data_IF_562080921018
#
_entry.id   IF_562080921018
#
_cell.length_a   1.000
_cell.length_b   1.000
_cell.length_c   1.000
_cell.angle_alpha   90.00
_cell.angle_beta   90.00
_cell.angle_gamma   90.00
#
_symmetry.space_group_name_H-M   'P 1'
#
loop_
_entity.id
_entity.type
_entity.pdbx_description
1 polymer ?
#
# COMPACT_ATOMS: atom_id res chain seq x y z
N UNK A 1 -22.19 -1.55 5.41
CA UNK A 1 -22.88 -2.53 5.48
C UNK A 1 -21.92 -2.94 7.22
N UNK A 2 -22.44 -3.53 8.14
CA UNK A 2 -21.57 -3.36 9.31
C UNK A 2 -20.70 -4.90 9.14
N UNK A 3 -19.24 -4.33 9.53
CA UNK A 3 -18.33 -5.31 10.29
C UNK A 3 -19.00 -6.79 10.68
N UNK A 4 -20.13 -6.36 11.61
CA UNK A 4 -20.41 -7.86 11.97
C UNK A 4 -21.51 -9.07 11.08
N UNK A 5 -21.96 -7.83 10.17
CA UNK A 5 -22.91 -8.41 9.26
C UNK A 5 -22.02 -9.07 7.76
N UNK A 6 -20.82 -8.42 7.36
CA UNK A 6 -20.18 -8.84 6.85
C UNK A 6 -19.51 -9.93 7.26
N UNK A 7 -19.19 -10.52 8.61
CA UNK A 7 -18.67 -11.48 9.54
C UNK A 7 -19.48 -12.93 9.30
N UNK A 8 -20.90 -12.63 9.74
CA UNK A 8 -21.91 -14.01 9.43
C UNK A 8 -22.13 -14.05 7.65
N UNK A 9 -21.42 -13.60 7.36
CA UNK A 9 -21.62 -14.12 5.92
C UNK A 9 -21.21 -15.80 5.96
N UNK A 10 -21.81 -16.54 4.89
CA UNK A 10 -21.24 -17.60 4.81
C UNK A 10 -20.16 -17.41 3.63
N UNK A 11 -19.29 -18.12 4.17
CA UNK A 11 -17.55 -17.99 3.50
C UNK A 11 -17.63 -18.95 1.92
N UNK A 12 -17.16 -17.42 1.12
CA UNK A 12 -17.20 -17.44 -0.55
C UNK A 12 -15.90 -17.58 -0.58
N UNK A 13 -15.44 -18.35 -1.54
CA UNK A 13 -14.27 -18.45 -2.13
C UNK A 13 -13.99 -17.35 -3.42
N UNK A 14 -14.58 -16.89 -3.87
CA UNK A 14 -14.49 -15.44 -4.67
C UNK A 14 -14.81 -13.89 -4.04
N UNK A 15 -15.10 -13.54 -3.19
CA UNK A 15 -15.39 -12.79 -2.01
C UNK A 15 -14.26 -12.63 -0.78
N UNK A 16 -13.43 -11.70 -0.94
CA UNK A 16 -12.63 -11.02 0.15
C UNK A 16 -13.16 -9.65 0.63
N UNK A 17 -12.86 -9.58 2.08
CA UNK A 17 -12.67 -7.67 2.81
C UNK A 17 -12.01 -7.88 3.57
N UNK A 18 -11.26 -6.82 3.14
CA UNK A 18 -9.51 -6.45 3.86
C UNK A 18 -10.50 -5.61 4.99
N UNK A 19 -10.05 -6.12 5.88
CA UNK A 19 -10.24 -5.22 7.33
C UNK A 19 -8.92 -4.84 8.22
N UNK A 20 -8.97 -3.63 8.84
CA UNK A 20 -7.85 -3.37 9.58
C UNK A 20 -8.56 -2.78 10.86
N UNK A 21 -8.04 -3.03 11.84
CA UNK A 21 -8.33 -2.28 13.29
C UNK A 21 -7.35 -3.02 14.34
N UNK A 22 -6.43 -1.94 14.55
CA UNK A 22 -5.47 -2.12 15.61
C UNK A 22 -6.10 -2.39 17.05
N UNK A 23 -7.04 -2.07 17.27
CA UNK A 23 -7.73 -2.02 18.88
C UNK A 23 -8.16 -3.38 19.08
N UNK A 24 -8.15 -4.30 17.46
CA UNK A 24 -8.72 -5.66 17.67
C UNK A 24 -7.44 -6.76 17.14
N UNK A 25 -6.52 -6.06 16.14
CA UNK A 25 -6.08 -7.03 15.89
C UNK A 25 -4.41 -6.97 16.68
N UNK A 26 -4.29 -7.08 17.01
CA UNK A 26 -3.01 -7.39 17.91
C UNK A 26 -1.29 -7.30 16.86
N UNK A 27 -1.43 -7.99 15.84
CA UNK A 27 -0.56 -8.21 15.20
C UNK A 27 -0.57 -6.76 13.91
N UNK A 28 -1.46 -6.21 13.81
CA UNK A 28 -1.79 -5.22 13.00
C UNK A 28 -0.98 -3.83 14.21
N UNK A 29 -1.99 -3.97 15.30
CA UNK A 29 -1.53 -3.09 16.08
C UNK A 29 0.28 -2.99 16.85
N UNK A 30 0.65 -4.00 16.79
CA UNK A 30 2.64 -4.03 16.72
C UNK A 30 3.42 -3.59 15.43
N UNK A 31 2.64 -3.94 14.33
CA UNK A 31 3.13 -3.32 13.33
C UNK A 31 3.06 -1.93 13.19
N UNK A 32 1.84 -1.18 13.37
CA UNK A 32 1.61 0.33 13.72
C UNK A 32 2.75 1.00 14.76
N UNK A 33 2.93 0.40 15.85
CA UNK A 33 3.92 0.54 17.05
C UNK A 33 5.23 0.90 16.56
N UNK A 34 5.42 -0.40 15.63
CA UNK A 34 6.89 -0.27 15.18
C UNK A 34 7.10 0.67 14.38
N UNK A 35 6.38 0.86 13.55
CA UNK A 35 6.31 2.08 12.07
C UNK A 35 6.29 2.94 12.94
N UNK A 36 5.64 3.89 13.83
CA UNK A 36 5.62 4.69 14.25
C UNK A 36 7.30 4.85 15.27
N UNK A 37 7.56 4.05 15.70
CA UNK A 37 8.62 3.90 16.29
C UNK A 37 9.97 3.92 15.52
N UNK A 38 10.02 3.02 14.38
CA UNK A 38 11.39 3.39 13.47
C UNK A 38 10.97 4.63 12.52
N UNK A 39 10.12 5.19 12.20
CA UNK A 39 9.94 6.59 11.74
C UNK A 39 10.44 7.85 12.79
N UNK A 40 9.83 7.56 13.67
CA UNK A 40 10.94 8.88 14.78
C UNK A 40 12.42 8.61 15.34
N UNK A 41 12.78 7.45 15.24
CA UNK A 41 14.46 6.90 15.00
C UNK A 41 15.10 7.18 13.47
N UNK A 42 14.16 7.53 12.25
CA UNK A 42 14.56 8.15 11.42
C UNK A 42 14.44 9.49 11.32
N UNK A 43 14.52 10.40 12.55
CA UNK A 43 14.02 11.99 12.29
C UNK A 43 12.71 12.44 11.49
N UNK A 44 11.89 11.54 11.95
CA UNK A 44 10.69 11.96 11.19
C UNK A 44 9.72 12.13 12.83
N UNK A 45 9.74 14.01 12.61
CA UNK A 45 8.39 14.49 13.59
C UNK A 45 7.28 15.56 13.18
N UNK A 46 6.06 15.23 13.74
CA UNK A 46 5.29 15.72 13.42
C UNK A 46 5.13 17.20 12.92
N UNK A 47 6.07 18.12 12.76
CA UNK A 47 5.83 19.23 12.25
C UNK A 47 6.37 18.81 10.73
N UNK A 48 7.10 18.04 10.43
CA UNK A 48 8.09 17.69 8.92
C UNK A 48 6.59 17.77 8.05
N UNK A 49 5.18 17.22 8.48
CA UNK A 49 4.42 16.66 7.29
C UNK A 49 4.31 18.24 6.44
N UNK A 50 4.15 19.67 7.07
CA UNK A 50 3.87 20.92 6.31
C UNK A 50 5.21 21.02 5.82
N UNK A 51 6.22 20.49 6.14
CA UNK A 51 7.42 21.33 5.60
C UNK A 51 7.94 20.89 4.45
N UNK A 52 7.84 22.37 3.69
CA UNK A 52 8.94 21.83 2.23
C UNK A 52 10.46 22.03 1.69
N UNK A 53 11.15 22.14 2.85
CA UNK A 53 12.48 21.97 3.01
C UNK A 53 13.28 20.19 2.51
N UNK A 54 14.80 20.25 2.11
CA UNK A 54 14.62 19.06 1.21
C UNK A 54 15.23 18.06 2.32
N UNK A 55 15.49 18.28 3.47
CA UNK A 55 15.67 17.53 4.47
C UNK A 55 14.04 16.58 4.89
N UNK A 56 13.23 17.46 5.82
CA UNK A 56 11.91 17.10 5.86
C UNK A 56 11.87 15.76 4.54
N UNK A 57 11.84 16.24 3.49
CA UNK A 57 11.49 15.82 2.03
C UNK A 57 11.99 14.04 1.97
N UNK A 58 13.50 14.15 2.01
CA UNK A 58 14.61 13.04 2.07
C UNK A 58 13.78 12.15 3.43
N UNK A 59 13.16 12.70 4.47
CA UNK A 59 13.35 11.83 6.03
C UNK A 59 11.91 11.20 5.47
N UNK A 60 10.83 12.07 4.72
CA UNK A 60 9.68 11.48 4.72
C UNK A 60 9.88 10.03 3.49
N UNK A 61 10.94 10.59 2.75
CA UNK A 61 10.95 9.52 1.40
C UNK A 61 11.46 8.28 1.93
N UNK A 62 12.55 8.24 2.76
CA UNK A 62 13.24 7.32 3.59
C UNK A 62 12.09 6.42 4.55
N UNK A 63 11.07 7.32 4.89
CA UNK A 63 9.93 6.28 6.38
C UNK A 63 9.55 5.87 4.76
N UNK A 64 9.01 6.25 4.09
CA UNK A 64 8.12 5.51 2.74
C UNK A 64 8.88 4.27 2.41
N UNK A 65 10.14 4.19 2.02
CA UNK A 65 10.79 2.86 2.01
C UNK A 65 11.00 2.02 3.32
N UNK A 66 11.27 2.43 4.41
CA UNK A 66 11.19 1.75 5.67
C UNK A 66 9.63 1.10 5.68
N UNK A 67 8.63 1.36 5.05
CA UNK A 67 7.60 1.53 5.13
C UNK A 67 6.92 0.18 4.29
N UNK A 68 7.46 0.75 3.26
CA UNK A 68 7.68 -0.87 2.04
C UNK A 68 8.35 -1.77 2.86
N UNK A 69 9.62 -1.60 3.02
CA UNK A 69 10.33 -3.07 2.97
C UNK A 69 9.85 -3.40 4.41
N UNK A 70 8.69 -3.05 5.87
CA UNK A 70 8.35 -3.94 6.48
C UNK A 70 6.29 -4.43 6.03
N UNK A 71 5.86 -3.78 4.86
CA UNK A 71 4.93 -4.63 4.23
C UNK A 71 5.33 -5.53 3.77
N UNK A 72 6.15 -5.36 2.97
CA UNK A 72 6.74 -6.25 2.04
C UNK A 72 6.96 -7.47 3.06
N UNK A 73 7.74 -7.04 3.82
CA UNK A 73 8.13 -8.33 4.48
C UNK A 73 7.33 -8.90 5.41
N UNK A 74 6.37 -8.48 6.06
CA UNK A 74 5.11 -8.86 6.57
C UNK A 74 4.31 -9.92 5.61
N UNK A 75 4.35 -9.57 4.24
CA UNK A 75 3.17 -10.30 3.39
C UNK A 75 4.40 -11.41 2.55
N UNK A 76 5.85 -11.49 3.07
CA UNK A 76 6.37 -12.71 2.21
C UNK A 76 7.34 -12.33 1.50
N UNK A 77 7.74 -11.17 1.59
CA UNK A 77 9.52 -10.36 1.10
C UNK A 77 8.64 -9.98 -0.48
N UNK A 78 9.43 -9.56 -1.19
CA UNK A 78 9.50 -9.11 -2.67
C UNK A 78 9.32 -10.64 -3.70
N UNK A 79 8.95 -10.22 -4.57
CA UNK A 79 8.08 -11.18 -5.74
C UNK A 79 8.71 -10.67 -7.07
N UNK A 80 9.72 -11.74 -7.29
CA UNK A 80 10.08 -11.35 -9.11
C UNK A 80 8.93 -11.54 -9.93
N UNK A 81 8.55 -10.68 -10.98
CA UNK A 81 7.98 -10.68 -11.89
C UNK A 81 7.72 -11.78 -12.25
N UNK A 82 8.05 -12.91 -12.72
CA UNK A 82 8.37 -14.24 -13.06
C UNK A 82 7.48 -15.18 -12.15
N UNK A 83 7.93 -15.34 -10.79
CA UNK A 83 7.01 -16.08 -9.96
C UNK A 83 6.02 -15.31 -9.62
N UNK A 84 5.30 -14.38 -9.85
CA UNK A 84 3.76 -13.82 -9.59
C UNK A 84 2.63 -14.55 -9.73
N UNK A 85 2.39 -15.46 -10.27
CA UNK A 85 1.11 -16.44 -10.73
C UNK A 85 1.55 -17.45 -9.89
N UNK A 86 2.97 -17.78 -9.20
CA UNK A 86 3.43 -18.88 -9.12
C UNK A 86 3.01 -18.42 -6.98
N UNK A 87 2.81 -17.56 -6.40
CA UNK A 87 3.08 -16.87 -5.42
C UNK A 87 2.14 -17.16 -4.38
N UNK A 88 1.00 -18.11 -4.50
CA UNK A 88 0.27 -18.86 -3.66
C UNK A 88 0.23 -18.11 -3.42
N UNK A 89 -0.43 -17.06 -3.31
CA UNK A 89 -1.02 -16.30 -2.09
C UNK A 89 -2.70 -16.58 -1.59
N UNK A 90 -3.54 -17.52 -2.74
CA UNK A 90 -4.70 -18.16 -2.53
C UNK A 90 -4.75 -19.06 -1.73
N UNK A 91 -3.52 -19.62 -0.93
CA UNK A 91 -3.58 -20.89 0.38
C UNK A 91 -3.93 -19.85 1.20
N UNK A 92 -2.89 -18.69 1.30
CA UNK A 92 -2.75 -18.07 2.17
C UNK A 92 -4.18 -17.32 2.84
N UNK A 93 -5.12 -16.89 1.62
CA UNK A 93 -6.09 -16.54 2.12
C UNK A 93 -7.11 -17.02 2.50
N UNK A 94 -7.17 -18.64 2.11
CA UNK A 94 -7.94 -19.95 2.47
C UNK A 94 -7.60 -19.97 4.20
N UNK A 95 -6.33 -20.13 4.67
CA UNK A 95 -6.10 -20.06 5.80
C UNK A 95 -7.05 -18.92 6.56
N UNK A 96 -6.35 -17.25 6.54
CA UNK A 96 -6.98 -16.45 6.66
C UNK A 96 -8.50 -16.72 6.99
N UNK A 97 -9.32 -17.26 6.29
CA UNK A 97 -10.47 -17.22 6.27
C UNK A 97 -10.69 -18.35 7.04
N UNK A 98 -10.42 -19.23 7.00
CA UNK A 98 -10.64 -20.67 7.84
C UNK A 98 -10.48 -19.88 9.53
N UNK A 99 -9.12 -19.43 9.90
CA UNK A 99 -8.75 -18.66 10.78
C UNK A 99 -10.23 -18.37 11.83
N UNK A 100 -10.96 -18.01 10.98
CA UNK A 100 -11.74 -16.49 11.36
C UNK A 100 -13.23 -16.93 11.18
N UNK A 101 -13.13 -17.91 10.34
CA UNK A 101 -14.44 -18.83 9.65
C UNK A 101 -15.28 -17.58 8.96
N UNK A 102 -14.66 -16.54 8.35
CA UNK A 102 -15.17 -15.32 7.76
C UNK A 102 -14.59 -15.14 6.58
N UNK A 103 -15.28 -14.37 5.20
CA UNK A 103 -14.89 -13.93 4.14
C UNK A 103 -14.20 -12.59 4.42
N UNK A 104 -13.81 -11.61 5.89
CA UNK A 104 -13.30 -10.30 5.94
C UNK A 104 -11.85 -10.92 6.53
N UNK A 105 -10.85 -10.96 5.86
CA UNK A 105 -9.50 -11.09 6.16
C UNK A 105 -9.15 -9.99 6.92
N UNK A 106 -8.25 -10.37 8.12
CA UNK A 106 -7.54 -9.54 8.48
C UNK A 106 -5.98 -9.08 8.71
N UNK A 107 -6.13 -7.67 8.26
CA UNK A 107 -4.57 -7.47 7.39
C UNK A 107 -3.41 -8.08 8.30
N UNK A 108 -3.48 -7.95 9.40
CA UNK A 108 -2.39 -8.38 10.20
C UNK A 108 -2.32 -9.96 10.79
N UNK A 109 -3.44 -10.51 10.06
CA UNK A 109 -2.98 -12.21 10.06
C UNK A 109 -2.38 -12.60 8.93
N UNK A 110 -2.17 -11.86 7.78
CA UNK A 110 -1.88 -12.22 6.48
C UNK A 110 -0.32 -11.87 6.49
N UNK A 111 0.27 -13.64 6.12
CA UNK A 111 1.74 -13.71 6.29
C UNK A 111 2.27 -13.52 4.59
N UNK A 112 0.81 -13.96 3.74
CA UNK A 112 1.94 -13.87 2.58
C UNK A 112 0.49 -12.97 1.28
N UNK A 113 0.99 -11.89 0.76
CA UNK A 113 -0.22 -10.91 0.12
C UNK A 113 0.16 -10.53 -1.38
N UNK A 114 -0.30 -10.37 -2.01
CA UNK A 114 -0.30 -9.82 -3.57
C UNK A 114 -0.69 -8.38 -3.33
N UNK A 115 -0.17 -7.42 -4.41
CA UNK A 115 -0.34 -5.78 -4.54
C UNK A 115 -1.95 -5.41 -3.89
N UNK A 116 -2.74 -6.33 -4.46
CA UNK A 116 -3.88 -5.35 -3.11
C UNK A 116 -3.82 -5.35 -1.73
N UNK A 117 -3.47 -6.81 -0.99
CA UNK A 117 -3.08 -6.56 0.35
C UNK A 117 -2.19 -5.61 0.56
N UNK A 118 -0.72 -5.58 0.02
CA UNK A 118 -0.02 -4.73 0.41
C UNK A 118 -0.25 -3.34 0.27
N UNK A 119 -0.58 -2.90 -0.94
CA UNK A 119 -1.20 -1.37 -0.75
C UNK A 119 -2.16 -0.92 0.13
N UNK A 120 -3.26 -1.50 0.59
CA UNK A 120 -4.04 -1.64 2.20
C UNK A 120 -3.10 -1.20 2.96
N UNK A 121 -2.36 -2.45 3.09
CA UNK A 121 -1.58 -1.87 4.64
C UNK A 121 -0.66 -0.97 4.51
N UNK A 122 -0.18 -0.93 3.79
CA UNK A 122 0.83 0.28 3.22
C UNK A 122 0.09 1.75 3.60
N UNK A 123 -0.81 2.02 2.43
CA UNK A 123 -1.94 2.91 2.73
C UNK A 123 -1.92 3.31 4.60
N UNK A 124 -2.58 2.13 4.71
CA UNK A 124 -3.12 2.17 6.22
C UNK A 124 -1.91 2.64 6.97
N UNK A 125 -1.04 2.81 6.97
CA UNK A 125 0.18 2.20 8.20
C UNK A 125 0.41 3.84 7.53
N UNK A 126 0.54 4.41 6.18
CA UNK A 126 1.00 5.31 6.16
C UNK A 126 -0.12 6.72 6.78
N UNK A 127 -1.34 5.98 6.81
CA UNK A 127 -2.51 7.21 7.71
C UNK A 127 -2.02 7.14 9.68
N UNK A 128 -1.26 6.30 9.67
CA UNK A 128 -1.06 6.04 11.05
C UNK A 128 0.10 6.93 11.48
N UNK A 129 1.34 6.95 10.46
CA UNK A 129 2.54 8.12 10.27
C UNK A 129 2.52 8.87 9.97
N UNK A 130 2.34 9.11 8.36
CA UNK A 130 2.53 10.47 8.18
C UNK A 130 0.60 10.42 7.13
N UNK A 131 0.15 10.84 7.81
CA UNK A 131 -1.55 11.28 7.48
C UNK A 131 -1.84 11.81 6.17
N UNK A 132 -2.56 11.73 4.63
CA UNK A 132 -2.83 12.30 3.90
C UNK A 132 -1.13 12.03 2.94
N UNK A 133 -0.07 11.63 3.10
CA UNK A 133 0.92 11.24 2.38
C UNK A 133 0.31 10.48 1.00
N UNK A 134 0.17 9.50 1.63
CA UNK A 134 -0.41 8.31 -0.18
C UNK A 134 -1.95 7.96 0.17
N UNK A 135 -1.71 7.56 -1.18
CA UNK A 135 -3.20 7.69 -1.89
C UNK A 135 -3.38 6.10 -2.38
N UNK A 136 -4.51 5.13 -2.22
CA UNK A 136 -4.44 3.97 -2.45
C UNK A 136 -4.95 4.11 -4.08
N UNK A 137 -4.85 3.72 -5.04
CA UNK A 137 -5.14 3.98 -6.25
C UNK A 137 -5.58 1.96 -6.80
N UNK A 138 -6.39 1.71 -7.56
CA UNK A 138 -6.66 0.60 -8.49
C UNK A 138 -7.29 0.77 -9.82
N UNK A 139 -6.84 -0.14 -10.89
CA UNK A 139 -6.92 -0.44 -12.27
C UNK A 139 -7.60 -1.78 -12.27
N UNK A 140 -7.73 -2.01 -13.63
CA UNK A 140 -7.83 -3.50 -14.34
C UNK A 140 -7.34 -3.10 -15.54
N UNK A 141 -5.91 -3.66 -15.16
CA UNK A 141 -5.01 -4.26 -15.72
C UNK A 141 -5.60 -5.34 -16.87
N UNK A 142 -5.58 -4.90 -18.35
CA UNK A 142 -6.53 -5.91 -19.83
C UNK A 142 -5.26 -7.04 -19.40
N UNK A 143 -3.89 -7.12 -19.31
CA UNK A 143 -3.11 -7.91 -19.96
C UNK A 143 -1.81 -8.42 -18.59
N UNK A 144 -1.66 -9.48 -19.02
CA UNK A 144 -0.19 -9.61 -17.86
C UNK A 144 -0.52 -10.34 -16.29
N UNK A 145 0.12 -10.91 -15.79
CA UNK A 145 -0.20 -11.23 -14.68
C UNK A 145 -0.98 -10.45 -13.56
N UNK A 146 -1.11 -9.15 -13.77
CA UNK A 146 -2.17 -8.13 -12.33
C UNK A 146 -2.64 -7.44 -12.97
N UNK A 147 -4.07 -8.98 -13.33
CA UNK A 147 -5.37 -8.17 -14.36
C UNK A 147 -5.90 -7.83 -12.63
N UNK A 148 -6.62 -6.34 -12.28
CA UNK A 148 -6.74 -5.73 -11.51
C UNK A 148 -6.11 -5.51 -9.98
N UNK A 149 -5.10 -4.70 -10.61
CA UNK A 149 -3.98 -4.23 -9.42
C UNK A 149 -4.64 -3.05 -8.56
N UNK A 150 -3.53 -3.17 -7.65
CA UNK A 150 -3.51 -1.33 -6.52
C UNK A 150 -2.77 -1.38 -6.22
N UNK A 151 -2.17 0.12 -5.99
CA UNK A 151 -0.78 0.70 -5.75
C UNK A 151 -1.21 1.53 -4.87
N UNK A 152 0.13 2.25 -4.55
CA UNK A 152 -0.15 3.85 -3.60
C UNK A 152 0.89 4.75 -4.69
N UNK A 153 -0.31 5.79 -4.41
CA UNK A 153 0.87 7.17 -5.07
C UNK A 153 1.53 7.93 -3.70
N UNK A 154 2.26 8.19 -3.62
CA UNK A 154 2.65 9.43 -2.25
C UNK A 154 3.18 10.80 -2.95
N UNK A 155 2.63 11.90 -2.45
CA UNK A 155 3.38 13.55 -2.85
C UNK A 155 3.97 14.05 -1.76
N UNK A 156 5.04 14.25 -1.45
CA UNK A 156 6.39 15.46 -0.81
C UNK A 156 5.35 16.28 -0.94
N UNK A 157 5.26 16.73 0.02
CA UNK A 157 4.73 18.66 0.28
C UNK A 157 6.08 19.40 -0.02
N UNK A 158 6.47 20.03 -0.69
CA UNK A 158 7.25 21.24 -1.67
C UNK A 158 8.10 20.60 -2.68
N UNK A 159 7.67 19.01 -3.12
CA UNK A 159 8.64 18.57 -4.04
C UNK A 159 7.88 18.81 -5.25
N UNK A 160 8.26 20.21 -6.08
CA UNK A 160 8.02 20.29 -7.19
C UNK A 160 8.23 20.55 -8.57
N UNK A 161 8.26 20.42 -9.46
CA UNK A 161 8.86 20.78 -10.79
C UNK A 161 8.74 22.25 -10.88
N UNK A 162 9.53 22.09 -11.97
CA UNK A 162 10.24 23.55 -12.53
C UNK A 162 8.98 24.79 -12.76
N UNK A 163 7.66 23.90 -12.98
CA UNK A 163 6.02 24.57 -13.72
C UNK A 163 5.76 25.03 -11.68
N UNK A 164 5.88 24.66 -10.54
CA UNK A 164 5.16 24.21 -9.86
C UNK A 164 4.27 22.92 -9.33
N UNK A 165 4.33 22.60 -10.38
CA UNK A 165 3.38 21.42 -10.57
C UNK A 165 4.31 20.06 -9.51
N UNK A 166 3.38 19.72 -8.58
CA UNK A 166 3.95 18.64 -7.03
C UNK A 166 3.68 17.30 -8.00
N UNK A 167 5.06 16.69 -7.92
CA UNK A 167 5.83 15.02 -8.14
C UNK A 167 4.95 14.28 -7.50
N UNK A 168 4.29 13.45 -8.06
CA UNK A 168 3.32 12.28 -7.88
C UNK A 168 4.40 10.94 -8.06
N UNK A 169 4.72 10.14 -7.04
CA UNK A 169 5.37 8.95 -6.80
C UNK A 169 5.00 7.44 -7.13
N UNK A 170 4.72 6.55 -7.77
CA UNK A 170 4.46 5.33 -7.30
C UNK A 170 5.47 4.50 -6.51
N UNK A 171 4.31 3.60 -6.00
CA UNK A 171 5.53 2.97 -4.87
C UNK A 171 5.45 1.72 -5.28
N UNK A 172 6.68 1.06 -5.04
CA UNK A 172 6.48 -0.21 -5.56
C UNK A 172 6.70 -1.47 -4.14
N UNK A 173 5.84 -2.20 -3.88
CA UNK A 173 5.69 -3.41 -2.79
C UNK A 173 5.88 -4.33 -3.09
N UNK A 174 5.97 -4.57 -4.68
CA UNK A 174 5.84 -5.95 -4.72
C UNK A 174 7.20 -6.49 -5.66
N UNK A 175 7.87 -6.03 -6.39
CA UNK A 175 8.86 -6.01 -6.89
C UNK A 175 10.32 -5.50 -6.38
N UNK A 176 10.90 -3.95 -6.72
CA UNK A 176 11.82 -3.42 -6.03
C UNK A 176 11.18 -2.77 -5.15
N UNK A 177 11.25 -3.13 -4.23
CA UNK A 177 10.53 -2.81 -2.67
C UNK A 177 11.06 -1.41 -2.34
N UNK A 178 9.67 -0.45 -2.16
CA UNK A 178 10.14 0.85 -1.29
C UNK A 178 10.98 1.74 -2.79
N UNK A 179 11.05 1.29 -4.25
CA UNK A 179 11.16 2.35 -5.00
C UNK A 179 9.70 3.37 -5.13
N UNK A 180 10.55 4.22 -5.95
CA UNK A 180 9.59 5.66 -6.10
C UNK A 180 9.66 5.83 -8.08
N UNK A 181 8.60 5.76 -8.42
CA UNK A 181 8.57 5.94 -9.87
C UNK A 181 7.64 7.37 -9.95
N UNK A 182 8.20 8.06 -10.69
CA UNK A 182 7.96 9.75 -10.94
C UNK A 182 6.85 9.34 -12.11
N UNK A 183 5.74 9.74 -11.68
CA UNK A 183 4.45 9.68 -12.96
C UNK A 183 4.69 11.19 -13.65
N UNK A 184 5.83 12.56 -13.38
CA UNK A 184 5.51 13.92 -13.89
C UNK A 184 6.03 13.98 -15.28
N UNK A 185 7.37 13.84 -15.87
CA UNK A 185 7.88 13.67 -16.77
C UNK A 185 8.75 12.51 -17.75
N UNK A 186 8.53 11.42 -17.54
CA UNK A 186 9.55 10.57 -18.23
C UNK A 186 8.17 9.45 -18.36
N UNK A 187 7.66 9.73 -19.02
CA UNK A 187 6.84 8.29 -19.62
C UNK A 187 8.04 7.67 -20.51
N UNK A 188 9.11 6.84 -20.13
CA UNK A 188 9.96 6.90 -21.03
C UNK A 188 10.52 5.37 -20.20
N UNK A 189 11.08 5.78 -19.02
CA UNK A 189 11.32 4.74 -17.94
C UNK A 189 10.80 3.95 -17.38
N UNK A 190 9.95 4.61 -16.88
CA UNK A 190 8.69 4.51 -16.04
C UNK A 190 7.65 3.92 -17.67
N UNK A 191 7.54 4.47 -18.30
CA UNK A 191 6.72 3.78 -19.47
C UNK A 191 6.74 2.63 -19.75
N UNK A 192 7.99 1.99 -19.92
CA UNK A 192 7.90 0.57 -20.33
C UNK A 192 7.34 -0.75 -19.08
N UNK A 193 7.46 -0.26 -17.81
CA UNK A 193 6.71 -0.43 -16.68
C UNK A 193 5.72 -0.16 -16.65
N UNK A 194 5.31 1.13 -16.37
CA UNK A 194 3.86 1.49 -15.98
C UNK A 194 2.69 1.76 -17.25
N UNK A 195 3.05 2.24 -18.42
CA UNK A 195 2.74 2.50 -19.59
C UNK A 195 1.78 1.29 -20.05
N UNK A 196 2.66 -0.07 -20.34
CA UNK A 196 2.38 -1.31 -20.48
C UNK A 196 0.92 -1.82 -19.73
N UNK A 197 0.82 -1.18 -18.73
CA UNK A 197 -0.19 -1.59 -17.36
C UNK A 197 -1.38 -0.58 -16.69
N UNK A 198 -1.19 1.07 -16.88
CA UNK A 198 -2.05 1.85 -16.66
C UNK A 198 -3.02 2.65 -17.78
N UNK A 199 -4.14 2.56 -17.57
CA UNK A 199 -4.84 3.43 -18.07
C UNK A 199 -5.05 4.08 -16.99
N UNK A 200 -4.56 5.64 -16.21
CA UNK A 200 -5.04 6.38 -15.60
C UNK A 200 -6.76 6.56 -15.59
N UNK A 201 -7.12 6.03 -14.59
CA UNK A 201 -8.59 6.47 -13.97
C UNK A 201 -8.40 7.31 -13.04
N UNK A 202 -8.86 8.87 -13.14
CA UNK A 202 -9.20 9.78 -11.91
C UNK A 202 -10.52 9.45 -10.72
N UNK A 203 -10.32 9.18 -9.24
CA UNK A 203 -11.38 9.31 -8.90
C UNK A 203 -11.29 9.85 -7.86
N UNK A 204 -12.96 10.66 -7.74
CA UNK A 204 -13.38 11.91 -6.64
C UNK A 204 -13.94 10.43 -5.73
N UNK A 205 -13.14 11.24 -4.57
CA UNK A 205 -13.66 10.44 -2.91
C UNK A 205 -15.02 11.15 -2.63
N UNK A 206 -16.24 10.89 -2.62
CA UNK A 206 -17.26 10.93 -1.33
C UNK A 206 -16.65 10.75 0.00
N UNK A 207 -15.81 11.80 0.63
CA UNK A 207 -15.81 11.50 2.03
C UNK A 207 -16.94 11.29 2.70
N UNK A 208 -17.15 10.25 3.18
CA UNK A 208 -18.44 9.88 4.50
C UNK A 208 -18.52 11.35 5.38
N UNK A 209 -18.45 12.10 5.66
CA UNK A 209 -19.06 13.03 6.61
C UNK A 209 -19.18 12.17 7.70
#
# INVERSE_FOLDING_TARGET
>A
ESIHFLQSRKVDKGMEVLFADPRQDKNLRQMVESAKKKAAEMGLVPEMSDQKDELSIETKRKVVKMMSEMVSGAMGGSCSFEDYNDWAYAAEITRCKELRRSNVLWIGDMRRGVCRHRAFLFKFLCDQVMPGLARLERAKIERGAHVGHAWNCVKFYGDNDADGQQFVYTVDLMHDVGALFNNGTDLIEADEWVARYQHKDVYHFLALQ
#
